data_IF_445344541028
#
_entry.id   IF_445344541028
#
_cell.length_a   1.000
_cell.length_b   1.000
_cell.length_c   1.000
_cell.angle_alpha   90.00
_cell.angle_beta   90.00
_cell.angle_gamma   90.00
#
_symmetry.space_group_name_H-M   'P 1'
#
loop_
_entity.id
_entity.type
_entity.pdbx_description
1 polymer ?
#
# COMPACT_ATOMS: atom_id res chain seq x y z
N UNK A 1 25.54 6.17 28.68
CA UNK A 1 24.24 7.02 28.00
C UNK A 1 24.67 8.41 27.35
N UNK A 2 25.99 8.25 26.58
CA UNK A 2 26.36 8.81 25.53
C UNK A 2 26.16 9.12 23.95
N UNK A 3 25.05 8.61 23.86
CA UNK A 3 25.12 8.72 22.41
C UNK A 3 23.38 8.85 21.95
N UNK A 4 22.53 9.39 23.09
CA UNK A 4 21.55 10.09 22.90
C UNK A 4 21.21 11.30 22.69
N UNK A 5 22.85 12.69 23.29
CA UNK A 5 22.58 13.78 22.76
C UNK A 5 22.75 14.32 21.39
N UNK A 6 23.02 13.46 20.38
CA UNK A 6 23.18 13.91 19.04
C UNK A 6 22.43 13.85 17.99
N UNK A 7 21.42 13.47 18.22
CA UNK A 7 20.21 13.08 16.92
C UNK A 7 18.53 13.52 17.40
N UNK A 8 19.39 15.01 17.73
CA UNK A 8 17.87 15.90 16.75
C UNK A 8 16.69 15.64 18.12
N UNK A 9 16.83 14.77 19.11
CA UNK A 9 15.73 14.43 19.93
C UNK A 9 14.95 15.32 21.06
N UNK A 10 15.57 16.43 21.07
CA UNK A 10 16.01 17.48 21.92
C UNK A 10 14.84 18.47 21.08
N UNK A 11 14.53 18.45 19.95
CA UNK A 11 13.54 19.35 19.05
C UNK A 11 12.20 18.76 19.42
N UNK A 12 12.28 17.56 19.07
CA UNK A 12 10.81 17.07 18.92
C UNK A 12 9.96 16.56 20.23
N UNK A 13 10.47 17.11 21.10
CA UNK A 13 9.73 16.63 22.39
C UNK A 13 10.01 17.28 23.93
N UNK A 14 10.88 18.50 23.89
CA UNK A 14 11.63 18.84 25.27
C UNK A 14 10.49 18.72 26.49
N UNK A 15 9.15 18.91 26.13
CA UNK A 15 8.62 18.78 27.59
C UNK A 15 9.16 17.31 28.31
N UNK A 16 9.00 15.85 27.33
CA UNK A 16 9.04 14.92 27.70
C UNK A 16 10.39 14.44 28.01
N UNK A 17 11.44 14.70 27.58
CA UNK A 17 13.03 14.34 28.08
C UNK A 17 13.24 15.09 29.67
N UNK A 18 12.86 16.10 29.58
CA UNK A 18 12.89 16.99 30.80
C UNK A 18 12.19 16.30 32.07
N UNK A 19 10.91 15.81 31.74
CA UNK A 19 10.46 14.82 33.01
C UNK A 19 11.33 13.83 33.39
N UNK A 20 11.89 13.32 32.09
CA UNK A 20 12.74 11.87 32.52
C UNK A 20 13.97 12.12 33.52
N UNK A 21 14.12 13.71 33.23
CA UNK A 21 15.83 13.57 33.74
C UNK A 21 15.33 14.05 35.16
N UNK A 22 14.20 14.97 35.69
CA UNK A 22 13.85 15.03 36.71
C UNK A 22 13.75 13.89 37.13
N UNK A 23 12.95 12.67 37.16
CA UNK A 23 12.91 11.31 37.87
C UNK A 23 13.98 10.82 38.12
N UNK A 24 15.30 11.21 36.88
CA UNK A 24 16.29 10.12 36.99
C UNK A 24 17.01 10.89 38.66
N UNK A 25 17.10 11.96 38.14
CA UNK A 25 17.87 13.04 39.55
C UNK A 25 16.75 12.78 41.07
N UNK A 26 16.13 12.42 41.10
CA UNK A 26 14.99 12.17 42.00
C UNK A 26 15.65 10.23 42.60
N UNK A 27 15.60 9.82 41.42
CA UNK A 27 16.17 8.34 41.19
C UNK A 27 17.30 8.01 42.70
N UNK A 28 18.50 9.00 42.13
CA UNK A 28 19.72 9.36 42.07
C UNK A 28 19.80 9.84 43.64
N UNK A 29 18.65 10.70 44.47
CA UNK A 29 18.67 10.90 45.63
C UNK A 29 18.44 9.89 46.48
N UNK A 30 17.66 9.02 46.27
CA UNK A 30 16.46 7.99 47.13
C UNK A 30 17.78 6.95 46.71
N UNK A 31 18.97 6.88 45.89
CA UNK A 31 19.77 5.33 46.02
C UNK A 31 20.48 6.21 47.34
N UNK A 32 20.73 6.99 47.42
CA UNK A 32 21.70 7.89 48.45
C UNK A 32 21.00 8.34 49.87
N UNK A 33 20.10 7.73 50.03
CA UNK A 33 19.19 7.40 51.25
C UNK A 33 19.00 6.12 51.69
N UNK A 34 19.80 5.59 50.44
CA UNK A 34 19.33 3.94 50.94
C UNK A 34 18.03 3.39 50.78
N UNK A 35 17.45 3.88 49.64
CA UNK A 35 15.51 3.57 49.42
C UNK A 35 15.63 3.04 47.62
N UNK A 36 16.50 1.93 48.11
CA UNK A 36 17.08 1.21 46.81
C UNK A 36 15.61 1.10 45.87
N UNK A 37 14.58 0.39 46.96
CA UNK A 37 13.03 -0.19 45.95
C UNK A 37 12.71 0.76 45.17
N UNK A 38 12.49 2.03 46.17
CA UNK A 38 11.85 3.33 45.35
C UNK A 38 12.76 3.94 44.14
N UNK A 39 13.80 4.00 44.17
CA UNK A 39 15.10 4.35 43.10
C UNK A 39 15.07 3.69 42.28
N UNK A 40 14.72 2.14 42.42
CA UNK A 40 14.31 0.88 40.83
C UNK A 40 13.16 1.97 40.64
N UNK A 41 11.85 2.00 41.30
CA UNK A 41 10.60 2.51 40.71
C UNK A 41 10.67 3.83 39.80
N UNK A 42 11.38 4.92 40.52
CA UNK A 42 11.42 6.08 39.39
C UNK A 42 12.35 5.61 38.35
N UNK A 43 13.39 5.20 38.17
CA UNK A 43 14.25 4.89 36.84
C UNK A 43 13.27 3.70 36.13
N UNK A 44 12.29 2.96 36.65
CA UNK A 44 11.52 2.06 35.56
C UNK A 44 10.21 3.35 34.93
N UNK A 45 9.57 4.34 35.85
CA UNK A 45 9.47 5.73 35.40
C UNK A 45 10.01 6.16 34.35
N UNK A 46 11.23 7.00 34.81
CA UNK A 46 11.96 7.45 33.17
C UNK A 46 11.99 7.18 32.08
N UNK A 47 12.01 5.50 32.49
CA UNK A 47 12.49 4.69 30.85
C UNK A 47 11.64 4.56 30.43
N UNK A 48 10.15 4.41 31.03
CA UNK A 48 8.91 4.42 30.30
C UNK A 48 8.75 6.06 29.68
N UNK A 49 8.58 6.64 30.20
CA UNK A 49 8.26 8.35 30.17
C UNK A 49 9.79 8.23 28.43
N UNK A 50 10.73 7.70 28.52
CA UNK A 50 12.00 7.93 27.73
C UNK A 50 11.19 7.49 26.70
N UNK A 51 11.00 5.88 26.42
CA UNK A 51 10.24 4.78 25.62
C UNK A 51 9.46 5.84 25.29
N UNK A 52 8.39 6.10 26.01
CA UNK A 52 6.87 6.70 25.01
C UNK A 52 7.73 8.32 24.25
N UNK A 53 8.34 8.94 24.75
CA UNK A 53 9.07 9.76 24.38
C UNK A 53 9.96 8.94 22.60
N UNK A 54 10.24 8.54 22.52
CA UNK A 54 11.22 7.98 21.49
C UNK A 54 9.93 7.62 20.55
N UNK A 55 8.43 6.43 21.31
CA UNK A 55 7.48 6.49 20.02
C UNK A 55 7.17 7.15 19.77
N UNK A 56 6.74 8.82 20.11
CA UNK A 56 6.30 10.32 19.92
C UNK A 56 7.46 10.65 18.98
N UNK A 57 8.37 10.37 18.88
CA UNK A 57 9.53 10.80 17.72
C UNK A 57 9.54 9.88 17.22
N UNK A 58 9.38 8.38 16.81
CA UNK A 58 9.48 7.82 15.63
C UNK A 58 8.61 7.75 14.85
N UNK A 59 7.07 8.39 15.37
CA UNK A 59 5.94 8.79 14.34
C UNK A 59 6.13 9.48 13.81
N UNK A 60 6.43 9.68 12.54
CA UNK A 60 6.19 10.48 11.35
C UNK A 60 5.35 11.68 11.32
N UNK A 61 5.89 12.61 11.86
CA UNK A 61 4.96 14.21 11.83
C UNK A 61 3.98 13.91 10.45
N UNK A 62 3.38 13.35 10.11
CA UNK A 62 2.60 13.72 9.10
C UNK A 62 1.46 13.04 9.38
N UNK A 63 0.08 13.32 10.09
CA UNK A 63 -1.39 12.98 10.38
C UNK A 63 -1.88 12.66 9.50
N UNK A 64 -3.72 12.30 8.71
CA UNK A 64 -3.61 11.31 10.16
C UNK A 64 -3.85 10.27 9.28
N UNK A 65 -4.07 9.15 10.24
CA UNK A 65 -4.80 8.07 9.94
C UNK A 65 -4.46 6.71 9.30
N UNK A 66 -3.53 5.48 10.02
CA UNK A 66 -4.07 4.18 9.56
C UNK A 66 -3.66 3.71 10.53
N UNK A 67 -4.50 3.29 11.73
CA UNK A 67 -4.62 2.12 12.83
C UNK A 67 -4.62 0.75 12.41
N UNK A 68 -3.67 0.18 12.92
CA UNK A 68 -3.68 -1.27 13.05
C UNK A 68 -5.06 -1.43 12.87
N UNK A 69 -5.62 -1.84 11.82
CA UNK A 69 -6.45 -2.60 11.49
C UNK A 69 -6.27 -4.30 11.74
N UNK A 70 -7.17 -4.92 12.67
CA UNK A 70 -7.66 -6.34 12.55
C UNK A 70 -8.04 -6.61 11.05
N UNK A 71 -7.30 -7.59 9.83
CA UNK A 71 -7.89 -7.96 8.66
C UNK A 71 -9.45 -7.45 8.42
N UNK A 72 -10.34 -6.04 8.63
CA UNK A 72 -11.36 -6.28 8.13
C UNK A 72 -11.55 -6.52 6.64
N UNK A 73 -12.39 -7.37 6.34
CA UNK A 73 -12.67 -8.07 5.26
C UNK A 73 -12.47 -6.53 4.03
N UNK A 74 -11.84 -6.41 3.22
CA UNK A 74 -11.08 -6.12 2.31
C UNK A 74 -12.81 -5.67 1.38
N UNK A 75 -13.47 -4.87 1.69
CA UNK A 75 -15.10 -4.67 0.33
C UNK A 75 -14.37 -4.51 -0.77
N UNK A 76 -14.59 -5.54 -1.51
CA UNK A 76 -14.35 -5.06 -2.73
C UNK A 76 -15.48 -4.25 -3.55
N UNK A 77 -14.57 -3.09 -3.14
CA UNK A 77 -15.85 -1.53 -4.20
C UNK A 77 -15.78 -1.90 -5.46
N UNK A 78 -17.06 -2.14 -6.12
CA UNK A 78 -16.90 -2.00 -7.20
C UNK A 78 -16.06 -1.44 -8.16
N UNK A 79 -15.24 -2.12 -9.23
CA UNK A 79 -14.05 -1.31 -9.74
C UNK A 79 -12.84 -1.26 -9.18
N UNK A 80 -12.48 -1.42 -7.67
CA UNK A 80 -11.18 -1.93 -7.38
C UNK A 80 -10.54 -3.00 -7.19
N UNK A 81 -9.37 -3.29 -7.54
CA UNK A 81 -8.65 -4.36 -7.44
C UNK A 81 -7.48 -4.85 -6.88
N UNK A 82 -7.41 -5.81 -5.66
CA UNK A 82 -5.95 -5.51 -5.27
C UNK A 82 -5.64 -7.02 -5.88
N UNK A 83 -3.77 -6.07 -5.96
CA UNK A 83 -2.51 -6.83 -6.28
C UNK A 83 -2.65 -8.16 -5.81
N UNK A 84 -2.01 -9.19 -6.53
CA UNK A 84 -1.62 -10.29 -5.64
C UNK A 84 -0.34 -10.47 -6.23
N UNK A 85 0.64 -11.12 -5.30
CA UNK A 85 2.12 -11.58 -5.35
C UNK A 85 1.94 -12.28 -7.13
N UNK A 86 3.15 -11.79 -8.14
CA UNK A 86 2.92 -12.08 -9.34
C UNK A 86 1.88 -11.44 -10.46
N UNK A 87 1.31 -10.60 -9.99
CA UNK A 87 0.49 -10.38 -10.80
C UNK A 87 0.96 -8.96 -11.82
N UNK A 88 0.61 -9.00 -12.91
CA UNK A 88 1.00 -7.90 -13.99
C UNK A 88 -0.31 -7.18 -14.23
N UNK A 89 -0.40 -5.57 -14.98
CA UNK A 89 -1.33 -4.77 -15.10
C UNK A 89 -1.82 -5.31 -16.36
N UNK A 90 -0.84 -6.55 -17.19
CA UNK A 90 -1.86 -7.25 -18.56
C UNK A 90 -2.91 -8.02 -17.72
N UNK A 91 -2.34 -9.15 -16.93
CA UNK A 91 -3.09 -9.98 -16.42
C UNK A 91 -3.98 -10.07 -15.75
N UNK A 92 -4.37 -8.66 -15.02
CA UNK A 92 -5.27 -8.03 -14.49
C UNK A 92 -6.34 -7.26 -14.96
N UNK A 93 -6.09 -6.41 -16.41
CA UNK A 93 -6.68 -6.41 -17.51
C UNK A 93 -7.41 -7.70 -17.96
N UNK A 94 -6.62 -8.46 -18.12
CA UNK A 94 -7.14 -9.92 -18.65
C UNK A 94 -8.68 -10.81 -17.88
N UNK A 95 -8.83 -10.40 -16.87
CA UNK A 95 -9.72 -10.45 -15.74
C UNK A 95 -10.74 -10.38 -16.11
N UNK A 96 -11.72 -11.71 -15.97
CA UNK A 96 -13.18 -11.37 -16.57
C UNK A 96 -14.23 -10.91 -15.88
N UNK A 97 -13.31 -10.21 -14.52
CA UNK A 97 -14.40 -9.44 -13.83
C UNK A 97 -13.81 -8.06 -14.20
N UNK A 98 -12.79 -7.86 -14.56
CA UNK A 98 -11.93 -6.05 -14.43
C UNK A 98 -12.97 -6.40 -15.66
N UNK A 99 -12.19 -6.57 -17.02
CA UNK A 99 -12.06 -5.95 -18.57
C UNK A 99 -12.11 -7.20 -19.75
N UNK A 100 -11.97 -8.03 -19.62
CA UNK A 100 -11.88 -9.46 -20.35
C UNK A 100 -11.25 -9.03 -21.86
N UNK A 101 -10.23 -8.39 -21.51
CA UNK A 101 -9.34 -7.47 -22.65
C UNK A 101 -8.21 -6.87 -22.12
N UNK A 102 -7.16 -7.75 -22.09
CA UNK A 102 -5.76 -7.84 -21.78
C UNK A 102 -5.15 -6.52 -21.95
N UNK A 103 -5.31 -5.95 -23.60
CA UNK A 103 -4.65 -4.75 -24.13
C UNK A 103 -5.50 -3.56 -23.28
N UNK A 104 -6.58 -3.32 -22.24
CA UNK A 104 -7.07 -2.31 -21.62
C UNK A 104 -5.98 -1.88 -19.97
N UNK A 105 -4.80 -2.32 -20.32
CA UNK A 105 -3.82 -2.23 -19.29
C UNK A 105 -3.84 -0.87 -19.20
N UNK A 106 -3.30 -0.28 -20.06
CA UNK A 106 -3.19 1.42 -19.88
C UNK A 106 -4.00 2.22 -19.66
N UNK A 107 -5.38 1.50 -19.33
CA UNK A 107 -6.63 2.27 -18.12
C UNK A 107 -6.34 2.41 -17.15
N UNK A 108 -6.41 0.84 -16.72
CA UNK A 108 -5.54 0.70 -15.24
C UNK A 108 -4.31 1.79 -14.88
N UNK A 109 -3.20 1.93 -15.70
CA UNK A 109 -1.87 2.42 -15.74
C UNK A 109 -2.47 3.82 -15.56
N UNK A 110 -3.15 4.01 -16.17
CA UNK A 110 -3.54 5.99 -15.88
C UNK A 110 -4.43 6.67 -15.36
N UNK A 111 -5.42 5.39 -14.64
CA UNK A 111 -6.44 5.33 -13.37
C UNK A 111 -5.26 5.65 -12.16
N UNK A 112 -4.11 5.12 -12.17
CA UNK A 112 -3.69 5.01 -11.15
C UNK A 112 -1.93 5.38 -10.99
N UNK A 113 -1.52 6.20 -12.00
CA UNK A 113 -0.34 6.84 -12.23
C UNK A 113 -0.03 7.66 -11.09
N UNK A 114 -1.18 7.94 -10.56
CA UNK A 114 0.14 8.69 -8.64
C UNK A 114 0.60 7.58 -8.08
N UNK A 115 0.01 6.16 -7.74
CA UNK A 115 0.53 5.48 -7.59
C UNK A 115 1.62 3.87 -8.20
N UNK A 116 1.29 4.38 -9.62
CA UNK A 116 2.50 3.53 -10.17
C UNK A 116 3.39 4.32 -11.03
N UNK A 117 4.08 4.31 -10.27
CA UNK A 117 5.87 4.69 -11.46
C UNK A 117 6.25 4.44 -12.81
N UNK A 118 6.34 3.14 -12.23
CA UNK A 118 6.71 1.93 -13.33
C UNK A 118 5.51 0.93 -13.75
N UNK A 119 4.90 0.84 -15.25
CA UNK A 119 3.92 -0.03 -15.51
C UNK A 119 4.40 -1.53 -14.95
N UNK A 120 5.72 -1.94 -15.12
CA UNK A 120 6.34 -3.22 -15.04
C UNK A 120 6.64 -3.37 -13.46
N UNK A 121 6.51 -2.39 -12.14
CA UNK A 121 6.70 -2.45 -11.26
C UNK A 121 5.98 -2.14 -10.15
N UNK A 122 4.78 -3.12 -10.38
CA UNK A 122 3.37 -2.84 -9.34
C UNK A 122 4.00 -4.12 -8.07
N UNK A 123 3.45 -3.83 -6.68
CA UNK A 123 3.45 -4.54 -5.81
C UNK A 123 2.72 -5.13 -5.04
N UNK A 124 2.57 -6.16 -4.54
CA UNK A 124 1.25 -7.04 -3.86
C UNK A 124 1.01 -6.27 -2.55
N UNK A 125 -0.36 -6.30 -2.55
CA UNK A 125 -1.75 -5.46 -1.63
C UNK A 125 -1.57 -4.45 -1.85
N UNK A 126 -1.86 -4.10 -3.13
CA UNK A 126 -2.00 -2.11 -3.77
C UNK A 126 -3.32 -2.61 -4.12
N UNK A 127 -3.92 -1.80 -4.02
CA UNK A 127 -5.46 -1.50 -4.19
C UNK A 127 -5.50 -0.58 -5.36
N UNK A 128 -5.78 -0.57 -6.97
CA UNK A 128 -5.71 -0.24 -7.87
C UNK A 128 -7.41 0.17 -8.38
N UNK A 129 -7.74 1.53 -9.11
CA UNK A 129 -8.79 1.77 -9.65
C UNK A 129 -8.94 1.44 -10.78
N UNK A 130 -9.85 0.57 -11.40
CA UNK A 130 -9.99 0.12 -12.09
C UNK A 130 -11.75 0.42 -12.85
N UNK A 131 -11.29 1.71 -14.09
CA UNK A 131 -12.38 2.12 -14.18
C UNK A 131 -12.97 1.47 -15.46
N UNK A 132 -14.00 0.88 -15.12
CA UNK A 132 -15.24 0.14 -16.11
C UNK A 132 -15.93 1.11 -16.90
N UNK A 133 -16.07 2.08 -16.85
CA UNK A 133 -17.03 2.98 -17.31
C UNK A 133 -15.85 4.15 -18.35
N UNK A 134 -14.99 3.70 -18.91
CA UNK A 134 -14.03 4.07 -19.70
C UNK A 134 -14.56 4.72 -21.18
N UNK A 135 -14.62 5.61 -21.26
CA UNK A 135 -15.08 6.26 -22.80
C UNK A 135 -14.71 5.30 -24.18
N UNK A 136 -14.82 4.85 -24.98
CA UNK A 136 -14.86 4.02 -26.29
C UNK A 136 -13.76 4.35 -26.64
N UNK A 137 -13.46 6.11 -27.20
CA UNK A 137 -12.25 6.27 -27.65
C UNK A 137 -10.56 6.30 -26.36
N UNK A 138 -10.75 5.99 -25.21
CA UNK A 138 -9.75 5.72 -24.36
C UNK A 138 -9.52 4.30 -24.34
N UNK A 139 -10.66 3.59 -24.79
CA UNK A 139 -10.36 1.72 -24.81
C UNK A 139 -9.44 1.96 -25.84
N UNK A 140 -9.80 2.91 -27.12
CA UNK A 140 -9.13 2.28 -28.62
C UNK A 140 -7.34 2.72 -28.21
N UNK A 141 -7.81 4.60 -27.65
CA UNK A 141 -6.13 4.90 -27.25
C UNK A 141 -5.56 3.83 -26.30
N UNK A 142 -6.10 3.28 -25.28
CA UNK A 142 -5.28 1.99 -24.47
C UNK A 142 -4.99 1.14 -25.12
N UNK A 143 -5.41 -0.11 -25.90
CA UNK A 143 -5.24 -0.65 -26.90
C UNK A 143 -3.63 -0.57 -28.09
N UNK A 144 -4.30 0.92 -28.68
CA UNK A 144 -3.09 1.06 -29.46
C UNK A 144 -1.80 1.52 -28.78
N UNK A 145 -2.04 1.85 -27.62
CA UNK A 145 -0.87 1.71 -26.41
C UNK A 145 -0.22 0.79 -26.14
N UNK A 146 -1.05 -0.20 -25.80
CA UNK A 146 -0.50 -1.92 -25.45
C UNK A 146 0.06 -2.59 -26.44
N UNK A 147 -0.18 -1.79 -27.79
CA UNK A 147 0.67 -2.45 -28.87
C UNK A 147 0.06 -3.64 -29.36
N UNK A 148 -1.08 -3.82 -29.40
CA UNK A 148 -2.45 -4.97 -29.85
C UNK A 148 -2.26 -5.07 -31.37
N UNK A 149 -1.65 -5.77 -31.61
CA UNK A 149 -1.87 -6.44 -33.05
C UNK A 149 -3.91 -6.65 -33.02
N UNK A 150 -4.03 -6.54 -34.69
CA UNK A 150 -5.54 -6.97 -34.43
C UNK A 150 -6.05 -7.59 -33.61
N UNK A 151 -7.12 -7.55 -32.95
CA UNK A 151 -8.13 -8.68 -32.17
C UNK A 151 -7.91 -10.13 -32.82
N UNK A 152 -7.21 -10.91 -32.09
CA UNK A 152 -7.60 -12.50 -32.83
C UNK A 152 -9.13 -12.71 -32.93
N UNK A 153 -9.42 -12.48 -34.07
CA UNK A 153 -10.90 -12.67 -35.42
C UNK A 153 -9.80 -14.23 -35.44
N UNK A 154 -11.01 -15.63 -35.15
CA UNK A 154 -10.78 -16.83 -35.96
C UNK A 154 -10.81 -16.20 -37.03
N UNK A 155 -10.06 -16.99 -38.25
CA UNK A 155 -9.89 -16.83 -39.18
C UNK A 155 -11.48 -16.86 -39.93
N UNK A 156 -11.69 -15.94 -40.65
CA UNK A 156 -12.83 -15.75 -41.01
C UNK A 156 -13.51 -17.32 -41.62
N UNK A 157 -15.10 -17.64 -41.46
CA UNK A 157 -15.62 -19.15 -41.66
C UNK A 157 -14.93 -19.58 -43.09
N UNK A 158 -13.96 -19.09 -43.82
CA UNK A 158 -13.64 -20.22 -45.09
C UNK A 158 -12.85 -20.54 -44.90
N UNK A 159 -12.00 -20.54 -43.71
CA UNK A 159 -10.45 -21.17 -42.74
C UNK A 159 -11.12 -22.82 -42.21
N UNK A 160 -12.15 -22.92 -41.60
CA UNK A 160 -12.30 -23.46 -40.98
C UNK A 160 -13.16 -25.10 -41.69
N UNK A 161 -12.77 -25.90 -41.31
CA UNK A 161 -13.49 -27.62 -41.95
C UNK A 161 -15.20 -27.13 -41.51
N UNK A 162 -16.06 -27.62 -42.52
CA UNK A 162 -17.45 -27.77 -42.55
C UNK A 162 -17.57 -28.11 -40.86
N UNK A 163 -17.39 -29.31 -40.34
CA UNK A 163 -17.68 -29.21 -39.44
C UNK A 163 -17.96 -28.65 -37.78
N UNK A 164 -17.17 -27.76 -38.28
CA UNK A 164 -16.41 -26.65 -37.04
C UNK A 164 -17.16 -25.39 -36.88
N UNK A 165 -17.71 -24.57 -38.60
CA UNK A 165 -18.37 -23.66 -38.23
C UNK A 165 -19.53 -23.23 -37.90
N UNK A 166 -20.18 -24.94 -37.72
CA UNK A 166 -22.25 -24.62 -37.04
C UNK A 166 -21.64 -24.23 -35.57
N UNK A 167 -20.53 -24.47 -34.80
CA UNK A 167 -20.43 -24.57 -33.89
C UNK A 167 -20.07 -22.47 -33.10
N UNK A 168 -19.28 -22.03 -33.97
CA UNK A 168 -19.03 -20.49 -33.81
C UNK A 168 -19.96 -19.78 -33.89
N UNK A 169 -20.71 -19.87 -35.29
CA UNK A 169 -21.95 -19.13 -36.12
C UNK A 169 -23.16 -19.78 -36.15
N UNK A 170 -23.90 -19.72 -35.43
CA UNK A 170 -25.98 -20.28 -35.52
C UNK A 170 -26.08 -19.22 -36.12
N UNK A 171 -26.19 -19.54 -37.32
CA UNK A 171 -27.14 -18.66 -38.48
C UNK A 171 -28.18 -17.52 -37.96
N UNK A 172 -28.45 -16.47 -38.51
CA UNK A 172 -29.87 -15.74 -38.21
C UNK A 172 -30.30 -16.00 -39.89
#
# INVERSE_FOLDING_TARGET
MAQAKEAGAMEKAPAKYKSAEDKLAEAKRMINQGRYKKARQLLEEATQLAKLAEQAALAPEKAPVVSATKPEPIQATPGSYVVVKGDCLWNIADQKEIYDDPFQWPLIYQANRDQIKNPDLIYPKQNFNVPKDAAEDQIKAARKKAGAGAPYWPPGPTDYPPSVRSKYYPGN
#
